data_IF_284178633926
#
_entry.id   IF_284178633926
#
_cell.length_a   1.000
_cell.length_b   1.000
_cell.length_c   1.000
_cell.angle_alpha   90.00
_cell.angle_beta   90.00
_cell.angle_gamma   90.00
#
_symmetry.space_group_name_H-M   'P 1'
#
loop_
_entity.id
_entity.type
_entity.pdbx_description
1 polymer ?
#
# COMPACT_ATOMS: atom_id res chain seq x y z
N UNK A 1 -7.21 1.89 -11.01
CA UNK A 1 -6.35 1.71 -9.94
C UNK A 1 -6.45 0.56 -8.72
N UNK A 2 -8.01 -0.21 -9.16
CA UNK A 2 -7.86 -1.38 -8.18
C UNK A 2 -6.86 -2.40 -8.56
N UNK A 3 -7.23 -2.73 -9.79
CA UNK A 3 -6.10 -3.79 -11.12
C UNK A 3 -4.70 -3.27 -10.39
N UNK A 4 -4.28 -2.35 -10.66
CA UNK A 4 -2.64 -1.85 -10.23
C UNK A 4 -2.22 -1.97 -8.43
N UNK A 5 -3.28 -1.72 -7.71
CA UNK A 5 -3.11 -2.11 -6.35
C UNK A 5 -3.04 -3.39 -6.02
N UNK A 6 -4.25 -4.15 -6.44
CA UNK A 6 -3.99 -5.93 -6.59
C UNK A 6 -2.70 -6.07 -7.29
N UNK A 7 -2.51 -6.14 -8.40
CA UNK A 7 -0.58 -6.33 -8.81
C UNK A 7 0.34 -6.12 -7.97
N UNK A 8 0.31 -4.64 -6.90
CA UNK A 8 1.39 -4.64 -5.87
C UNK A 8 1.36 -5.48 -4.84
N UNK A 9 0.42 -5.99 -4.60
CA UNK A 9 -0.29 -6.95 -3.34
C UNK A 9 0.56 -8.42 -3.48
N UNK A 10 0.58 -8.62 -5.06
CA UNK A 10 1.03 -9.84 -5.47
C UNK A 10 2.46 -10.03 -5.08
N UNK A 11 3.62 -8.68 -4.71
CA UNK A 11 4.91 -8.49 -4.07
C UNK A 11 5.03 -8.45 -2.72
N UNK A 12 3.88 -8.78 -1.69
CA UNK A 12 3.89 -8.63 -0.30
C UNK A 12 3.78 -10.04 -0.31
N UNK A 13 4.67 -10.54 1.30
CA UNK A 13 4.44 -11.69 1.62
C UNK A 13 4.68 -11.50 3.17
N UNK A 14 3.31 -12.27 4.02
CA UNK A 14 3.11 -11.94 5.35
C UNK A 14 4.43 -13.27 6.05
N UNK A 15 4.94 -12.46 7.39
CA UNK A 15 5.62 -13.50 7.75
C UNK A 15 4.81 -13.75 9.08
N UNK A 16 4.65 -15.24 9.18
CA UNK A 16 3.48 -15.46 11.02
C UNK A 16 4.55 -15.91 11.79
N UNK A 17 5.55 -15.39 12.34
CA UNK A 17 6.28 -15.76 13.33
C UNK A 17 6.02 -15.26 14.91
N UNK A 18 7.08 -14.91 15.60
CA UNK A 18 6.37 -14.35 16.91
C UNK A 18 5.87 -13.17 16.54
N UNK A 19 6.37 -12.15 15.96
CA UNK A 19 5.81 -11.12 15.43
C UNK A 19 5.32 -11.49 13.96
N UNK A 20 3.83 -11.05 13.53
CA UNK A 20 3.68 -11.05 12.47
C UNK A 20 3.99 -9.36 11.49
N UNK A 21 5.07 -9.56 10.88
CA UNK A 21 5.65 -8.67 9.68
C UNK A 21 5.18 -8.88 8.14
N UNK A 22 5.09 -7.45 7.58
CA UNK A 22 4.78 -7.63 6.19
C UNK A 22 5.99 -7.22 5.50
N UNK A 23 6.82 -7.87 4.58
CA UNK A 23 7.68 -7.98 3.65
C UNK A 23 7.80 -7.93 2.48
N UNK A 24 8.40 -6.50 1.49
CA UNK A 24 8.48 -6.59 0.01
C UNK A 24 9.13 -7.73 -0.53
N UNK A 25 8.57 -7.95 -1.55
CA UNK A 25 9.81 -9.14 -2.34
C UNK A 25 10.86 -8.19 -3.00
N UNK A 26 12.07 -8.98 -3.74
CA UNK A 26 13.19 -7.96 -3.85
C UNK A 26 13.01 -7.84 -5.32
N UNK A 27 11.95 -8.96 -6.01
CA UNK A 27 11.57 -8.54 -7.23
C UNK A 27 10.34 -7.67 -7.60
N UNK A 28 10.10 -6.59 -6.34
CA UNK A 28 8.83 -5.82 -6.68
C UNK A 28 9.14 -4.92 -7.71
N UNK A 29 8.12 -4.23 -8.88
CA UNK A 29 8.34 -3.28 -9.08
C UNK A 29 8.90 -1.66 -8.70
N UNK A 30 9.74 -1.01 -9.36
CA UNK A 30 10.62 -0.26 -9.30
C UNK A 30 10.09 1.08 -8.32
N UNK A 31 8.79 1.06 -9.10
CA UNK A 31 7.09 2.03 -8.60
C UNK A 31 6.83 1.86 -7.15
N UNK A 32 6.69 0.51 -6.80
CA UNK A 32 6.22 -0.04 -5.60
C UNK A 32 7.14 0.16 -4.45
N UNK A 33 8.75 -0.37 -4.80
CA UNK A 33 9.39 -0.02 -3.85
C UNK A 33 9.71 1.69 -3.66
N UNK A 34 9.75 2.61 -4.80
CA UNK A 34 9.85 3.80 -4.71
C UNK A 34 8.69 4.54 -3.96
N UNK A 35 7.27 3.92 -3.59
CA UNK A 35 6.15 4.34 -2.68
C UNK A 35 6.57 3.73 -1.36
N UNK A 36 6.94 2.22 -1.51
CA UNK A 36 7.15 1.76 0.27
C UNK A 36 8.33 2.65 0.71
N UNK A 37 9.47 3.22 -0.09
CA UNK A 37 10.60 4.28 0.43
C UNK A 37 9.94 5.20 0.85
N UNK A 38 9.25 6.05 0.02
CA UNK A 38 8.65 7.27 0.65
C UNK A 38 7.35 7.37 1.89
N UNK A 39 6.38 6.08 1.95
CA UNK A 39 5.70 5.56 2.96
C UNK A 39 6.52 5.78 4.48
N UNK A 40 8.35 5.01 3.95
CA UNK A 40 8.78 4.61 5.46
C UNK A 40 9.66 6.64 5.55
N UNK A 41 9.90 7.15 4.72
CA UNK A 41 10.62 8.49 4.97
C UNK A 41 9.27 9.47 5.40
N UNK A 42 8.05 9.48 5.37
CA UNK A 42 7.17 10.17 5.43
C UNK A 42 6.28 9.56 6.77
N UNK A 43 6.54 8.84 7.52
CA UNK A 43 5.53 7.83 8.34
C UNK A 43 6.28 7.26 8.88
N UNK A 44 7.61 7.19 9.46
CA UNK A 44 8.45 6.58 10.14
C UNK A 44 8.54 4.90 9.23
N UNK A 45 9.94 4.16 10.02
CA UNK A 45 9.80 2.81 10.01
C UNK A 45 8.98 1.91 10.07
N UNK A 46 8.71 0.58 9.75
CA UNK A 46 7.70 -0.37 9.81
C UNK A 46 6.72 -0.12 9.37
N UNK A 47 6.32 0.94 8.76
CA UNK A 47 5.01 1.34 7.76
C UNK A 47 4.12 0.31 6.48
N UNK A 48 4.97 -0.66 6.41
CA UNK A 48 5.05 -1.66 5.36
C UNK A 48 3.47 -2.12 5.27
N UNK A 49 2.97 -2.54 6.72
CA UNK A 49 1.47 -2.93 6.95
C UNK A 49 0.33 -2.41 6.85
N UNK A 50 1.24 -1.26 7.21
CA UNK A 50 -0.24 0.09 6.25
C UNK A 50 -0.11 0.53 4.74
N UNK A 51 1.12 0.30 4.04
CA UNK A 51 0.84 0.30 2.83
C UNK A 51 0.26 -1.00 2.19
N UNK A 52 0.66 -2.17 2.83
CA UNK A 52 -0.59 -3.51 2.64
C UNK A 52 -1.94 -3.37 2.77
N UNK A 53 -2.05 -2.45 3.70
CA UNK A 53 -3.41 -2.47 4.18
C UNK A 53 -4.28 -1.46 3.38
N UNK A 54 -3.52 -0.97 3.47
CA UNK A 54 -4.00 1.00 2.09
C UNK A 54 -4.16 0.03 0.39
N UNK A 55 -3.29 -0.93 0.19
CA UNK A 55 -3.18 -1.94 -1.02
C UNK A 55 -4.69 -2.38 -1.10
N UNK A 56 -4.67 -3.33 0.01
CA UNK A 56 -5.54 -3.91 -0.24
C UNK A 56 -7.28 -3.86 0.10
N UNK A 57 -7.63 -2.38 0.90
CA UNK A 57 -8.73 -1.45 0.41
C UNK A 57 -8.90 -0.88 -0.77
N UNK A 58 -7.91 -0.39 -1.33
CA UNK A 58 -7.66 0.07 -3.27
C UNK A 58 -8.45 -0.91 -4.56
N UNK A 59 -7.80 -2.09 -3.47
CA UNK A 59 -8.27 -3.37 -4.60
C UNK A 59 -9.16 -3.76 -4.13
N UNK A 60 -10.15 -3.82 -3.36
CA UNK A 60 -11.41 -4.78 -3.11
C UNK A 60 -12.63 -3.32 -3.00
N UNK A 61 -12.59 -2.43 -3.14
CA UNK A 61 -13.00 -0.77 -3.15
C UNK A 61 -13.47 0.01 -4.85
N UNK A 62 -14.82 -0.34 -5.09
CA UNK A 62 -15.49 0.42 -6.35
C UNK A 62 -14.95 1.43 -6.33
N UNK A 63 -15.01 2.07 -4.99
CA UNK A 63 -14.77 3.98 -5.03
C UNK A 63 -13.92 4.07 -3.20
N UNK A 64 -12.58 3.63 -4.00
CA UNK A 64 -11.53 3.76 -2.89
C UNK A 64 -12.02 5.23 -2.38
N UNK A 65 -11.71 6.20 -2.41
CA UNK A 65 -11.76 7.68 -1.56
C UNK A 65 -13.09 8.12 -0.51
N UNK A 66 -14.06 6.64 -0.84
CA UNK A 66 -15.33 6.32 0.29
C UNK A 66 -14.95 5.06 0.79
N UNK A 67 -14.02 4.25 0.57
CA UNK A 67 -13.53 2.91 1.30
C UNK A 67 -13.46 3.13 2.84
N UNK A 68 -14.35 1.94 3.71
CA UNK A 68 -13.58 2.17 4.83
C UNK A 68 -12.11 1.62 5.38
N UNK A 69 -11.48 2.46 5.95
CA UNK A 69 -10.28 1.90 6.35
C UNK A 69 -9.74 1.52 7.62
N UNK A 70 -9.31 0.68 8.73
CA UNK A 70 -8.88 0.68 9.51
C UNK A 70 -7.58 1.75 10.05
N UNK A 71 -8.07 2.83 10.49
CA UNK A 71 -7.43 3.81 11.13
C UNK A 71 -6.07 3.20 11.98
N UNK A 72 -6.69 2.17 12.77
CA UNK A 72 -5.45 1.65 13.44
C UNK A 72 -4.30 0.88 13.20
N UNK A 73 -4.25 0.58 12.13
CA UNK A 73 -3.44 -0.12 10.74
C UNK A 73 -3.00 0.84 10.12
N UNK A 74 -3.96 1.63 9.39
CA UNK A 74 -3.79 2.33 8.16
C UNK A 74 -4.26 3.63 8.69
N UNK A 75 -3.25 4.83 8.72
CA UNK A 75 -3.70 6.11 9.56
C UNK A 75 -3.93 6.70 7.85
N UNK A 76 -5.14 7.48 7.90
CA UNK A 76 -5.44 8.13 6.54
C UNK A 76 -4.93 8.93 5.70
N UNK A 77 -3.87 9.68 6.18
CA UNK A 77 -3.24 10.52 5.57
C UNK A 77 -1.91 9.71 4.83
N UNK A 78 -1.54 8.35 5.32
CA UNK A 78 -0.90 7.77 4.86
C UNK A 78 -1.90 6.68 3.23
N UNK A 79 -3.39 6.48 3.55
CA UNK A 79 -4.12 5.73 3.05
C UNK A 79 -4.57 6.78 1.70
N UNK A 80 -4.46 8.14 1.98
CA UNK A 80 -4.65 9.19 0.84
C UNK A 80 -3.56 9.64 -0.40
N UNK A 81 -2.14 9.22 0.29
CA UNK A 81 -0.89 8.98 -0.52
C UNK A 81 -0.56 7.90 -1.28
N UNK A 82 -1.20 6.86 -0.70
CA UNK A 82 -1.16 5.50 -1.18
C UNK A 82 -2.33 5.35 -2.77
N UNK A 83 -3.00 6.28 -2.08
CA UNK A 83 -4.51 6.71 -3.34
C UNK A 83 -4.36 7.59 -4.28
N UNK A 84 -3.67 8.74 -4.09
CA UNK A 84 -3.61 9.64 -4.86
C UNK A 84 -1.98 9.18 -5.90
N UNK A 85 -0.99 8.30 -5.14
CA UNK A 85 -0.11 7.65 -5.93
C UNK A 85 -0.41 6.23 -6.87
N UNK A 86 -1.58 5.99 -6.81
CA UNK A 86 -1.71 4.61 -7.95
C UNK A 86 -2.58 5.18 -8.57
N UNK A 87 -3.42 6.52 -8.18
CA UNK A 87 -4.57 7.47 -8.97
C UNK A 87 -3.78 8.33 -10.47
N UNK A 88 -2.00 8.45 -10.06
CA UNK A 88 -1.48 9.38 -10.95
C UNK A 88 -0.49 8.36 -12.03
N UNK A 89 -0.63 6.84 -11.51
CA UNK A 89 -0.11 5.85 -12.16
C UNK A 89 -0.91 4.93 -12.85
N UNK A 90 -1.98 4.99 -12.79
CA UNK A 90 -3.22 4.43 -13.31
C UNK A 90 -3.40 5.23 -14.83
N UNK A 91 -3.47 6.68 -14.39
CA UNK A 91 -3.82 7.25 -15.97
C UNK A 91 -2.77 8.66 -15.74
N UNK A 92 -1.62 7.84 -16.33
CA UNK A 92 -0.38 9.11 -16.66
C UNK A 92 -0.89 9.82 -17.73
N UNK A 93 -0.64 11.14 -17.40
CA UNK A 93 -1.35 12.52 -18.96
C UNK A 93 0.09 12.47 -19.27
#
# INVERSE_FOLDING_TARGET
MQDLAASYLEHFEMNFGEDSSVELSGKAPEDLKLLASGIEEMFGPGRLPSLFEALSVVADSELPHCAEVDVKVCPLDLYFVVLDFLGARAFPT
#
